data_IF_299971495658
#
_entry.id   IF_299971495658
#
_cell.length_a   1.000
_cell.length_b   1.000
_cell.length_c   1.000
_cell.angle_alpha   90.00
_cell.angle_beta   90.00
_cell.angle_gamma   90.00
#
_symmetry.space_group_name_H-M   'P 1'
#
loop_
_entity.id
_entity.type
_entity.pdbx_description
1 polymer ?
#
# COMPACT_ATOMS: atom_id res chain seq x y z
N UNK A 1 -45.16 -28.78 -11.35
CA UNK A 1 -44.65 -27.89 -12.47
C UNK A 1 -43.58 -26.41 -11.20
N UNK A 2 -44.01 -26.57 -10.30
CA UNK A 2 -43.19 -25.24 -9.93
C UNK A 2 -41.91 -25.74 -9.21
N UNK A 3 -41.81 -26.46 -8.28
CA UNK A 3 -41.20 -27.84 -7.78
C UNK A 3 -40.22 -28.01 -8.48
N UNK A 4 -40.17 -28.58 -9.69
CA UNK A 4 -39.53 -29.04 -10.62
C UNK A 4 -38.77 -27.60 -11.77
N UNK A 5 -39.34 -26.42 -11.71
CA UNK A 5 -38.33 -25.49 -12.29
C UNK A 5 -37.59 -24.84 -11.14
N UNK A 6 -37.63 -25.05 -9.88
CA UNK A 6 -37.05 -24.77 -8.89
C UNK A 6 -35.61 -25.02 -8.67
N UNK A 7 -35.76 -26.73 -8.76
CA UNK A 7 -34.59 -27.99 -9.41
C UNK A 7 -33.77 -27.53 -10.11
N UNK A 8 -34.48 -27.39 -11.37
CA UNK A 8 -33.59 -27.07 -12.57
C UNK A 8 -32.31 -25.93 -12.56
N UNK A 9 -33.31 -24.58 -12.19
CA UNK A 9 -32.33 -23.52 -11.72
C UNK A 9 -31.55 -24.00 -10.31
N UNK A 10 -31.53 -24.62 -9.46
CA UNK A 10 -30.60 -25.13 -9.08
C UNK A 10 -29.64 -25.85 -9.58
N UNK A 11 -29.62 -26.64 -10.15
CA UNK A 11 -28.75 -27.64 -10.99
C UNK A 11 -28.29 -26.70 -12.19
N UNK A 12 -28.98 -25.81 -12.97
CA UNK A 12 -28.25 -25.14 -14.04
C UNK A 12 -26.79 -24.03 -13.23
N UNK A 13 -27.79 -23.72 -11.67
CA UNK A 13 -26.60 -22.87 -11.18
C UNK A 13 -24.57 -23.22 -10.73
N UNK A 14 -25.54 -24.98 -10.13
CA UNK A 14 -24.54 -25.73 -9.46
C UNK A 14 -23.70 -26.23 -10.74
N UNK A 15 -23.87 -26.57 -11.99
CA UNK A 15 -22.82 -26.62 -13.16
C UNK A 15 -22.61 -25.17 -14.09
N UNK A 16 -22.54 -24.65 -13.85
CA UNK A 16 -22.64 -22.52 -14.27
C UNK A 16 -21.40 -22.64 -12.74
N UNK A 17 -21.38 -22.96 -11.68
CA UNK A 17 -20.33 -22.80 -10.73
C UNK A 17 -19.49 -23.79 -11.04
N UNK A 18 -19.46 -24.57 -11.17
CA UNK A 18 -18.37 -25.76 -11.15
C UNK A 18 -17.82 -25.29 -12.88
N UNK A 19 -18.40 -25.14 -13.97
CA UNK A 19 -17.49 -24.57 -15.04
C UNK A 19 -16.76 -23.53 -14.90
N UNK A 20 -17.60 -22.07 -13.91
CA UNK A 20 -16.29 -21.44 -13.72
C UNK A 20 -15.13 -21.54 -12.83
N UNK A 21 -15.31 -22.60 -11.84
CA UNK A 21 -14.01 -22.88 -11.31
C UNK A 21 -13.31 -23.87 -12.17
N UNK A 22 -13.86 -24.56 -12.97
CA UNK A 22 -12.90 -25.75 -13.81
C UNK A 22 -11.99 -24.26 -15.07
N UNK A 23 -13.16 -23.70 -15.09
CA UNK A 23 -12.01 -22.52 -15.81
C UNK A 23 -10.97 -21.75 -15.17
N UNK A 24 -11.29 -21.22 -14.22
CA UNK A 24 -10.10 -20.85 -13.17
C UNK A 24 -9.04 -21.63 -12.92
N UNK A 25 -9.04 -22.98 -12.86
CA UNK A 25 -8.10 -23.88 -12.75
C UNK A 25 -7.07 -23.89 -13.72
N UNK A 26 -7.98 -24.15 -14.83
CA UNK A 26 -7.21 -24.13 -16.22
C UNK A 26 -6.23 -22.96 -16.45
N UNK A 27 -6.96 -21.85 -16.29
CA UNK A 27 -6.33 -20.36 -16.18
C UNK A 27 -5.02 -20.31 -15.37
N UNK A 28 -5.19 -20.90 -13.94
CA UNK A 28 -4.31 -21.13 -13.15
C UNK A 28 -2.90 -22.23 -13.55
N UNK A 29 -3.49 -22.65 -13.77
CA UNK A 29 -2.41 -24.04 -14.26
C UNK A 29 -1.94 -23.69 -15.37
N UNK A 30 -2.62 -22.74 -16.57
CA UNK A 30 -1.99 -22.01 -18.19
C UNK A 30 -1.24 -21.01 -17.56
N UNK A 31 -1.18 -19.95 -16.44
CA UNK A 31 -0.64 -18.88 -15.49
C UNK A 31 0.97 -19.80 -15.09
N UNK A 32 0.61 -20.48 -14.25
CA UNK A 32 1.46 -21.46 -13.43
C UNK A 32 2.77 -21.93 -14.48
N UNK A 33 2.13 -22.50 -16.00
CA UNK A 33 2.92 -22.85 -16.99
C UNK A 33 4.11 -21.72 -17.33
N UNK A 34 3.30 -20.86 -17.95
CA UNK A 34 3.66 -19.22 -18.36
C UNK A 34 4.98 -18.85 -17.66
N UNK A 35 4.88 -19.16 -16.21
CA UNK A 35 5.79 -18.29 -15.26
C UNK A 35 6.76 -19.70 -15.42
N UNK A 36 6.74 -20.58 -15.34
CA UNK A 36 7.79 -22.40 -14.96
C UNK A 36 8.43 -21.68 -16.41
N UNK A 37 7.60 -21.70 -17.70
CA UNK A 37 8.50 -21.89 -18.90
C UNK A 37 9.13 -20.37 -19.02
N UNK A 38 8.66 -19.30 -18.14
CA UNK A 38 9.69 -18.12 -18.01
C UNK A 38 10.76 -18.27 -17.49
N UNK A 39 10.64 -18.80 -16.24
CA UNK A 39 11.84 -18.72 -15.14
C UNK A 39 12.94 -19.85 -16.15
N UNK A 40 12.46 -20.82 -16.65
CA UNK A 40 13.00 -21.82 -17.53
C UNK A 40 13.86 -20.76 -19.02
N UNK A 41 13.14 -19.92 -19.63
CA UNK A 41 14.21 -19.20 -20.00
C UNK A 41 15.15 -18.21 -19.94
N UNK A 42 14.64 -17.72 -18.64
CA UNK A 42 15.43 -16.88 -17.76
C UNK A 42 16.78 -17.44 -17.66
N UNK A 43 16.96 -18.74 -16.92
CA UNK A 43 18.09 -19.49 -16.74
C UNK A 43 19.28 -19.54 -17.82
N UNK A 44 18.53 -19.73 -18.92
CA UNK A 44 19.45 -20.10 -20.51
C UNK A 44 19.90 -18.64 -21.35
N UNK A 45 19.99 -17.62 -20.65
CA UNK A 45 20.41 -16.74 -21.67
C UNK A 45 21.12 -15.37 -21.07
N UNK A 46 22.37 -15.39 -20.75
CA UNK A 46 23.34 -15.07 -19.95
C UNK A 46 23.57 -13.84 -21.74
N UNK A 47 22.52 -12.82 -21.46
CA UNK A 47 22.23 -11.55 -22.43
C UNK A 47 23.77 -10.86 -22.57
N UNK A 48 24.30 -11.22 -23.50
CA UNK A 48 25.32 -10.85 -24.10
C UNK A 48 25.41 -9.14 -24.59
N UNK A 49 25.83 -8.32 -23.64
CA UNK A 49 25.26 -7.02 -23.69
C UNK A 49 26.51 -6.27 -24.79
N UNK A 50 27.14 -6.85 -25.71
CA UNK A 50 27.59 -6.27 -26.47
C UNK A 50 27.30 -5.84 -28.03
N UNK A 51 26.20 -5.43 -28.09
CA UNK A 51 25.18 -5.36 -29.32
C UNK A 51 24.46 -3.92 -28.87
N UNK A 52 24.76 -3.29 -28.01
CA UNK A 52 23.97 -1.82 -27.58
C UNK A 52 24.70 -0.83 -28.82
N UNK A 53 24.05 -0.78 -30.21
CA UNK A 53 23.87 0.40 -30.89
C UNK A 53 23.55 1.62 -30.09
N UNK A 54 24.13 2.77 -30.35
CA UNK A 54 23.66 3.96 -29.32
C UNK A 54 22.35 4.78 -30.01
N UNK A 55 21.72 3.99 -28.78
CA UNK A 55 20.31 4.23 -28.72
C UNK A 55 20.27 5.88 -28.13
N UNK A 56 19.80 6.98 -28.90
CA UNK A 56 19.51 8.16 -28.32
C UNK A 56 18.85 8.23 -27.01
N UNK A 57 19.54 8.73 -25.90
CA UNK A 57 18.70 9.42 -24.76
C UNK A 57 17.44 10.88 -25.39
N UNK A 58 16.42 10.77 -24.35
CA UNK A 58 15.60 11.52 -24.31
C UNK A 58 16.02 12.17 -23.13
N UNK A 59 16.13 11.46 -22.22
CA UNK A 59 16.35 12.09 -20.94
C UNK A 59 17.83 11.72 -19.89
N UNK A 60 18.40 12.44 -18.87
CA UNK A 60 19.34 12.31 -18.39
C UNK A 60 18.77 12.34 -16.87
N UNK A 61 18.92 10.92 -15.57
CA UNK A 61 19.12 11.46 -14.69
C UNK A 61 19.97 12.07 -14.12
N UNK A 62 19.21 13.06 -13.17
CA UNK A 62 19.65 13.70 -12.19
C UNK A 62 19.77 13.58 -10.81
N UNK A 63 18.73 12.98 -10.53
CA UNK A 63 18.62 12.26 -9.14
C UNK A 63 17.59 11.44 -9.24
N UNK A 64 17.58 10.34 -8.06
CA UNK A 64 17.13 9.27 -7.73
C UNK A 64 16.74 8.54 -6.32
N UNK A 65 15.33 8.73 -6.17
CA UNK A 65 15.21 8.67 -4.12
C UNK A 65 14.15 7.40 -4.29
N UNK A 66 14.01 6.30 -3.52
CA UNK A 66 13.41 5.29 -3.59
C UNK A 66 12.53 5.20 -2.37
N UNK A 67 10.71 5.46 -2.00
CA UNK A 67 10.07 5.22 -1.55
C UNK A 67 9.83 4.36 -0.57
N UNK A 68 10.72 3.55 -0.83
CA UNK A 68 10.89 2.27 0.23
C UNK A 68 12.27 1.52 0.24
N UNK A 69 13.33 2.84 0.85
CA UNK A 69 14.53 2.30 0.86
C UNK A 69 14.36 1.31 2.29
N UNK A 70 15.52 0.48 2.23
CA UNK A 70 15.12 -0.33 2.85
C UNK A 70 16.16 0.16 4.37
N UNK A 71 17.00 0.40 4.26
CA UNK A 71 18.83 1.27 4.96
C UNK A 71 17.75 2.21 5.46
N UNK A 72 16.37 2.97 5.52
CA UNK A 72 16.04 4.42 6.11
C UNK A 72 15.50 3.77 7.20
N UNK A 73 14.97 2.32 7.61
CA UNK A 73 14.53 1.68 8.44
C UNK A 73 15.22 1.70 9.71
N UNK A 74 15.07 2.49 11.35
CA UNK A 74 15.66 2.22 12.21
C UNK A 74 16.08 0.87 12.58
N UNK A 75 17.09 0.79 12.86
CA UNK A 75 17.80 -0.82 13.09
C UNK A 75 17.00 -1.88 14.76
N UNK A 76 16.38 -1.29 15.54
CA UNK A 76 15.95 -1.20 16.64
C UNK A 76 14.35 -1.87 16.23
N UNK A 77 13.81 -1.07 14.98
CA UNK A 77 12.74 -1.16 14.22
C UNK A 77 12.77 -2.87 13.49
N UNK A 78 13.73 -2.89 13.16
CA UNK A 78 13.92 -4.26 12.18
C UNK A 78 14.57 -5.54 13.30
N UNK A 79 14.43 -5.16 14.45
CA UNK A 79 14.88 -6.58 15.24
C UNK A 79 13.56 -6.78 15.70
N UNK A 80 12.76 -5.48 16.32
CA UNK A 80 11.62 -5.44 16.76
C UNK A 80 10.64 -6.57 15.46
N UNK A 81 10.39 -6.29 14.26
CA UNK A 81 9.69 -7.04 12.97
C UNK A 81 10.27 -8.30 12.88
N UNK A 82 11.75 -8.82 13.16
CA UNK A 82 11.85 -9.78 12.92
C UNK A 82 11.62 -11.13 14.16
N UNK A 83 11.79 -10.32 15.27
CA UNK A 83 10.77 -10.97 16.86
C UNK A 83 9.39 -10.66 17.05
N UNK A 84 8.97 -10.44 16.26
CA UNK A 84 7.38 -9.88 16.45
C UNK A 84 6.19 -11.02 16.83
N UNK A 85 6.48 -12.31 16.30
CA UNK A 85 6.02 -13.88 16.59
C UNK A 85 6.54 -14.07 17.74
N UNK A 86 7.52 -13.64 18.53
CA UNK A 86 7.51 -13.88 20.21
C UNK A 86 7.37 -12.65 20.85
N UNK A 87 6.64 -11.00 20.54
CA UNK A 87 5.63 -10.96 21.14
C UNK A 87 4.21 -11.23 20.93
N UNK A 88 4.04 -11.73 19.92
CA UNK A 88 2.35 -12.25 19.67
C UNK A 88 2.27 -13.20 20.52
N UNK A 89 3.28 -14.24 20.89
CA UNK A 89 3.32 -15.61 21.68
C UNK A 89 3.45 -15.22 23.15
N UNK A 90 3.61 -13.99 23.18
CA UNK A 90 3.67 -13.47 24.87
C UNK A 90 2.63 -12.97 25.37
N UNK A 91 1.60 -12.30 24.47
CA UNK A 91 0.28 -11.54 24.44
C UNK A 91 -1.05 -12.53 24.57
N UNK A 92 -0.60 -12.97 23.67
CA UNK A 92 -1.96 -14.60 22.84
C UNK A 92 -1.00 -16.09 22.71
N UNK A 93 -0.65 -16.55 23.89
CA UNK A 93 0.04 -17.99 23.37
C UNK A 93 -0.89 -18.65 22.81
N UNK A 94 -0.10 -19.86 21.92
CA UNK A 94 -0.58 -20.97 21.11
C UNK A 94 -0.30 -21.75 21.62
N UNK A 95 -0.75 -23.21 21.76
CA UNK A 95 0.20 -24.02 21.95
C UNK A 95 0.56 -25.05 20.76
N UNK A 96 1.40 -26.17 20.54
CA UNK A 96 1.78 -26.84 19.56
C UNK A 96 1.03 -27.24 18.51
N UNK A 97 -0.23 -27.43 19.08
CA UNK A 97 -1.50 -27.99 18.02
C UNK A 97 -2.18 -26.79 17.39
N UNK A 98 -2.37 -25.90 18.14
CA UNK A 98 -2.84 -24.19 16.95
C UNK A 98 -1.68 -24.15 16.50
N UNK A 99 -0.58 -23.83 16.53
CA UNK A 99 0.71 -23.43 15.82
C UNK A 99 0.68 -24.44 14.73
N UNK A 100 0.27 -25.76 14.53
CA UNK A 100 0.29 -26.17 13.63
C UNK A 100 -0.83 -26.11 12.89
N UNK A 101 -2.00 -25.92 13.29
CA UNK A 101 -3.13 -25.50 12.39
C UNK A 101 -3.13 -24.00 12.01
N UNK A 102 -2.64 -22.99 12.72
CA UNK A 102 -2.36 -21.66 11.85
C UNK A 102 -2.16 -21.40 10.41
N UNK A 103 -1.47 -21.78 9.53
CA UNK A 103 -1.25 -22.02 8.31
C UNK A 103 -2.64 -22.08 7.76
N UNK A 104 -3.45 -23.26 7.68
CA UNK A 104 -4.51 -23.23 7.67
C UNK A 104 -5.66 -22.32 7.78
N UNK A 105 -6.04 -21.87 8.90
CA UNK A 105 -6.39 -20.73 9.33
C UNK A 105 -6.39 -19.66 8.63
N UNK A 106 -4.51 -19.21 8.75
CA UNK A 106 -4.84 -18.08 7.84
C UNK A 106 -4.98 -18.23 6.44
N UNK A 107 -4.79 -19.39 5.78
CA UNK A 107 -5.31 -19.32 4.08
C UNK A 107 -6.80 -19.29 4.42
N UNK A 108 -8.03 -19.88 5.31
CA UNK A 108 -9.06 -19.72 5.03
C UNK A 108 -9.43 -17.91 4.96
N UNK A 109 -8.99 -17.63 5.99
CA UNK A 109 -8.94 -16.16 6.58
C UNK A 109 -8.85 -15.20 4.96
N UNK A 110 -7.66 -15.79 4.31
CA UNK A 110 -6.84 -14.56 3.13
C UNK A 110 -8.07 -15.32 2.36
N UNK A 111 -8.79 -16.58 1.95
CA UNK A 111 -9.98 -16.48 1.04
C UNK A 111 -11.18 -15.72 1.37
N UNK A 112 -11.59 -15.37 2.80
CA UNK A 112 -12.82 -14.56 3.40
C UNK A 112 -12.17 -13.13 2.84
N UNK A 113 -11.05 -12.41 3.07
CA UNK A 113 -10.74 -10.90 2.63
C UNK A 113 -10.16 -11.15 1.51
N UNK A 114 -10.17 -11.89 0.43
CA UNK A 114 -9.84 -11.65 -0.81
C UNK A 114 -11.31 -12.02 -1.78
N UNK A 115 -12.04 -13.24 -1.60
CA UNK A 115 -12.57 -14.16 -2.73
C UNK A 115 -14.04 -13.58 -2.40
N UNK A 116 -14.68 -13.21 -0.97
CA UNK A 116 -15.98 -13.42 -0.03
C UNK A 116 -16.31 -12.60 0.24
N UNK A 117 -15.52 -10.99 -0.05
CA UNK A 117 -15.49 -9.72 0.59
C UNK A 117 -17.17 -9.43 0.69
N UNK A 118 -17.65 -9.50 -0.59
CA UNK A 118 -19.01 -9.18 -0.75
C UNK A 118 -20.31 -9.78 0.54
N UNK A 119 -19.69 -11.20 1.15
CA UNK A 119 -20.51 -12.09 2.03
C UNK A 119 -20.36 -11.95 3.51
N UNK A 120 -18.70 -11.38 3.52
CA UNK A 120 -17.90 -10.97 4.87
C UNK A 120 -19.02 -10.50 5.54
N UNK A 121 -19.31 -10.80 7.32
CA UNK A 121 -19.40 -10.53 8.27
C UNK A 121 -18.63 -9.64 8.63
N UNK A 122 -18.55 -8.61 8.91
CA UNK A 122 -17.52 -7.61 9.65
C UNK A 122 -17.24 -8.08 10.85
N UNK A 123 -17.91 -8.75 11.40
CA UNK A 123 -16.95 -9.03 13.09
C UNK A 123 -16.07 -10.67 12.93
N UNK A 124 -15.99 -10.91 12.27
CA UNK A 124 -14.79 -11.50 11.46
C UNK A 124 -13.98 -11.87 12.39
N UNK A 125 -13.41 -10.75 12.96
CA UNK A 125 -12.73 -10.65 14.23
C UNK A 125 -12.97 -10.79 15.51
N UNK A 126 -14.15 -11.47 16.28
CA UNK A 126 -14.54 -11.81 17.19
C UNK A 126 -13.97 -13.02 17.18
N UNK A 127 -14.01 -14.22 16.41
CA UNK A 127 -13.28 -15.39 16.58
C UNK A 127 -12.33 -15.44 17.09
N UNK A 128 -11.57 -16.09 18.29
CA UNK A 128 -10.36 -16.10 18.99
C UNK A 128 -9.55 -16.78 18.11
N UNK A 129 -9.42 -17.73 16.43
CA UNK A 129 -8.71 -18.67 16.04
C UNK A 129 -8.43 -17.78 14.52
N UNK A 130 -9.37 -16.82 14.41
CA UNK A 130 -9.40 -15.91 13.33
C UNK A 130 -8.56 -14.57 13.47
N UNK A 131 -9.06 -14.17 15.19
CA UNK A 131 -8.09 -13.00 15.40
C UNK A 131 -6.69 -13.40 15.27
N UNK A 132 -6.01 -14.64 16.02
CA UNK A 132 -5.00 -15.13 16.01
C UNK A 132 -4.45 -15.26 14.43
N UNK A 133 -4.94 -15.50 13.83
CA UNK A 133 -4.48 -16.23 12.05
C UNK A 133 -4.24 -14.18 11.86
N UNK A 134 -5.14 -13.87 12.25
CA UNK A 134 -4.60 -11.95 11.74
C UNK A 134 -3.50 -11.66 12.03
N UNK A 135 -3.59 -11.57 13.15
CA UNK A 135 -2.34 -10.58 14.42
C UNK A 135 -0.93 -11.33 13.45
N UNK A 136 -1.00 -12.62 13.27
CA UNK A 136 0.07 -13.12 13.45
C UNK A 136 0.57 -13.46 11.96
N UNK A 137 -0.11 -12.89 11.03
CA UNK A 137 0.61 -13.02 9.62
C UNK A 137 -0.06 -11.20 8.83
N UNK A 138 -1.31 -11.23 9.15
CA UNK A 138 -1.55 -9.91 8.26
C UNK A 138 -1.60 -8.55 8.70
N UNK A 139 -1.22 -8.81 9.91
CA UNK A 139 -0.88 -7.23 11.38
C UNK A 139 0.70 -7.19 10.59
N UNK A 140 1.27 -8.02 10.96
CA UNK A 140 2.92 -8.57 10.75
C UNK A 140 2.95 -7.97 9.29
N UNK A 141 2.70 -8.59 8.29
CA UNK A 141 2.59 -7.96 7.04
C UNK A 141 2.23 -6.42 6.76
N UNK A 142 1.51 -6.13 7.55
CA UNK A 142 1.33 -4.85 7.32
C UNK A 142 2.14 -3.98 8.11
N UNK A 143 2.64 -4.51 9.44
CA UNK A 143 3.82 -3.42 10.10
C UNK A 143 4.75 -3.54 9.25
N UNK A 144 5.04 -4.45 8.21
CA UNK A 144 6.51 -4.84 7.52
C UNK A 144 6.33 -3.49 6.86
N UNK A 145 5.07 -3.46 6.00
CA UNK A 145 5.04 -2.52 4.81
C UNK A 145 4.67 -0.69 5.03
N UNK A 146 4.38 -0.85 6.60
CA UNK A 146 3.68 0.78 6.76
C UNK A 146 5.36 1.50 7.63
N UNK A 147 5.86 0.85 8.57
CA UNK A 147 7.04 0.70 8.57
C UNK A 147 8.06 1.38 8.06
N UNK A 148 7.83 0.38 6.72
CA UNK A 148 8.97 0.83 5.52
C UNK A 148 8.24 1.91 4.62
N UNK A 149 7.28 2.35 4.88
CA UNK A 149 6.37 3.53 4.24
C UNK A 149 7.08 4.48 4.94
N UNK A 150 6.90 4.54 5.97
CA UNK A 150 6.58 5.84 7.26
C UNK A 150 7.96 6.00 7.16
N UNK A 151 8.84 5.16 7.29
CA UNK A 151 10.53 5.44 7.51
C UNK A 151 11.00 6.43 6.27
N UNK A 152 10.34 6.42 5.64
CA UNK A 152 10.58 6.95 3.94
C UNK A 152 9.81 7.89 3.34
N UNK A 153 8.85 8.43 4.74
CA UNK A 153 7.88 9.42 3.88
C UNK A 153 8.51 10.91 4.76
N UNK A 154 8.73 12.20 3.38
CA UNK A 154 9.46 13.23 4.51
C UNK A 154 9.62 13.27 6.11
N UNK A 155 10.24 13.96 6.23
CA UNK A 155 10.38 14.53 7.84
C UNK A 155 9.34 15.87 8.01
N UNK A 156 8.96 16.76 7.48
CA UNK A 156 8.28 17.56 7.29
C UNK A 156 6.60 16.68 7.22
N UNK A 157 6.66 15.87 7.05
CA UNK A 157 4.84 15.21 6.92
C UNK A 157 4.39 14.76 8.36
N UNK A 158 5.54 14.57 9.12
CA UNK A 158 4.98 14.50 10.62
C UNK A 158 5.10 15.50 12.00
N UNK A 159 4.91 16.70 11.27
CA UNK A 159 4.82 17.93 12.32
C UNK A 159 3.87 17.80 13.83
N UNK A 160 4.59 16.78 14.52
CA UNK A 160 3.61 16.89 15.92
C UNK A 160 4.32 17.34 16.87
N UNK A 161 3.96 17.64 17.58
CA UNK A 161 4.01 18.41 18.95
C UNK A 161 3.30 17.77 20.46
N UNK A 162 3.93 17.82 21.44
CA UNK A 162 3.49 17.54 22.65
C UNK A 162 2.44 17.86 22.75
N UNK A 163 1.20 16.99 23.47
CA UNK A 163 -0.23 16.85 23.21
C UNK A 163 -0.94 17.17 21.81
N UNK A 164 0.23 16.87 20.83
CA UNK A 164 -1.18 16.48 19.38
C UNK A 164 -1.45 15.11 19.53
N UNK A 165 -2.84 15.53 18.90
CA UNK A 165 -3.67 14.42 18.66
C UNK A 165 -3.25 13.57 17.30
N UNK A 166 -3.54 12.29 17.48
CA UNK A 166 -3.39 11.71 16.04
C UNK A 166 -4.89 10.88 16.37
N UNK A 167 -5.60 10.44 14.87
CA UNK A 167 -6.62 9.72 15.24
C UNK A 167 -6.62 8.43 13.87
N UNK A 168 -6.16 7.64 14.27
CA UNK A 168 -6.28 6.39 13.51
C UNK A 168 -7.55 5.32 13.47
N UNK A 169 -8.14 5.59 12.27
CA UNK A 169 -9.45 5.41 11.84
C UNK A 169 -9.45 3.93 11.19
N UNK A 170 -9.89 2.83 11.83
CA UNK A 170 -10.01 1.56 11.51
C UNK A 170 -8.99 0.38 12.35
N UNK A 171 -8.99 0.96 12.94
CA UNK A 171 -7.32 0.79 13.99
C UNK A 171 -7.18 -0.92 13.88
N UNK A 172 -8.14 -1.10 14.08
CA UNK A 172 -7.58 -2.98 14.31
C UNK A 172 -6.99 -3.37 15.42
N UNK A 173 -5.97 -3.83 15.09
CA UNK A 173 -5.01 -4.06 16.02
C UNK A 173 -3.88 -2.95 16.27
N UNK A 174 -3.75 -2.24 16.42
CA UNK A 174 -3.15 -0.59 15.97
C UNK A 174 -2.22 -1.01 15.35
N UNK A 175 -2.49 -1.41 14.17
CA UNK A 175 -0.70 -1.99 13.26
C UNK A 175 -0.52 -0.40 13.12
N UNK A 176 -1.28 0.64 12.03
CA UNK A 176 -0.20 1.93 12.08
C UNK A 176 0.01 2.78 13.17
N UNK A 177 -0.50 2.37 14.36
CA UNK A 177 0.59 3.44 15.61
C UNK A 177 1.54 2.71 15.94
N UNK A 178 1.65 1.26 16.07
CA UNK A 178 3.15 0.44 15.94
C UNK A 178 4.04 0.85 15.11
N UNK A 179 3.14 0.72 13.61
CA UNK A 179 4.59 0.78 12.35
C UNK A 179 4.76 2.00 12.38
N UNK A 180 4.33 3.56 12.97
CA UNK A 180 4.39 5.08 13.50
C UNK A 180 5.55 5.09 14.52
N UNK A 181 5.47 4.51 15.53
CA UNK A 181 6.28 3.87 16.52
C UNK A 181 8.06 3.42 16.13
N UNK A 182 7.87 2.16 15.58
CA UNK A 182 8.85 1.69 14.69
C UNK A 182 10.11 2.88 13.67
N UNK A 183 8.61 3.38 12.84
CA UNK A 183 9.90 4.27 11.78
C UNK A 183 10.24 5.31 12.59
N UNK A 184 9.68 6.13 13.57
CA UNK A 184 9.28 7.48 13.75
C UNK A 184 10.67 7.63 15.05
N UNK A 185 11.21 7.32 15.25
CA UNK A 185 12.06 7.24 16.40
C UNK A 185 12.28 8.47 17.20
N UNK A 186 11.97 9.89 16.00
CA UNK A 186 11.66 11.41 16.59
C UNK A 186 10.49 11.69 17.30
N UNK A 187 9.85 10.73 16.78
CA UNK A 187 8.06 10.65 17.89
C UNK A 187 8.09 10.21 19.03
N UNK A 188 8.99 9.74 19.62
CA UNK A 188 9.04 8.66 20.76
C UNK A 188 8.87 9.44 21.83
N UNK A 189 9.81 10.82 21.61
CA UNK A 189 9.93 11.63 22.42
C UNK A 189 8.65 12.74 22.86
N UNK A 190 7.66 12.35 22.05
CA UNK A 190 6.69 13.39 22.01
C UNK A 190 5.60 12.80 22.70
N UNK A 191 4.84 13.62 23.32
CA UNK A 191 3.73 13.32 24.33
C UNK A 191 2.33 13.29 23.43
N UNK A 192 2.43 12.08 22.79
CA UNK A 192 0.76 12.36 21.72
C UNK A 192 -0.25 11.77 22.31
N UNK A 193 -1.11 12.17 21.96
CA UNK A 193 -2.64 10.95 22.52
C UNK A 193 -3.28 10.92 21.02
N UNK A 194 -3.13 9.30 21.34
CA UNK A 194 -4.21 8.72 20.10
C UNK A 194 -5.36 8.07 20.04
N UNK A 195 -6.19 8.47 19.60
CA UNK A 195 -7.43 8.17 19.71
C UNK A 195 -7.87 7.00 18.06
N UNK A 196 -7.60 5.53 19.04
CA UNK A 196 -7.70 4.37 17.78
C UNK A 196 -9.18 3.79 17.96
N UNK A 197 -9.88 4.11 16.51
CA UNK A 197 -11.30 4.02 16.52
C UNK A 197 -11.42 2.35 15.96
N UNK A 198 -12.63 1.95 16.06
CA UNK A 198 -12.52 0.65 15.57
C UNK A 198 -14.24 0.03 15.63
N UNK A 199 -14.44 -0.49 15.01
CA UNK A 199 -15.91 -0.90 15.66
C UNK A 199 -15.23 -2.34 16.84
N UNK A 200 -14.30 -3.29 16.42
CA UNK A 200 -13.82 -4.34 17.19
C UNK A 200 -13.32 -3.61 18.51
N UNK A 201 -13.66 -3.83 19.45
CA UNK A 201 -12.88 -3.32 20.94
C UNK A 201 -12.01 -4.09 21.62
N UNK A 202 -12.80 -5.55 21.29
CA UNK A 202 -11.50 -6.68 21.53
C UNK A 202 -10.29 -6.45 20.71
N UNK A 203 -10.20 -6.54 19.08
CA UNK A 203 -9.02 -6.01 18.30
C UNK A 203 -8.10 -5.28 18.56
N UNK A 204 -8.97 -3.98 18.94
CA UNK A 204 -8.03 -3.06 19.52
C UNK A 204 -6.87 -3.14 20.81
N UNK A 205 -7.82 -3.39 21.90
CA UNK A 205 -7.68 -3.93 23.02
C UNK A 205 -6.17 -4.90 23.24
N UNK A 206 -6.27 -6.35 22.30
CA UNK A 206 -5.02 -6.43 22.18
C UNK A 206 -4.03 -6.13 21.05
N UNK A 207 -4.81 -5.03 20.14
CA UNK A 207 -3.33 -3.74 19.68
C UNK A 207 -2.82 -3.31 20.56
N UNK A 208 -3.54 -2.72 21.60
CA UNK A 208 -2.87 -1.73 22.77
C UNK A 208 -1.92 -2.84 23.39
N UNK A 209 -1.74 -4.00 23.63
CA UNK A 209 -0.67 -5.08 24.54
C UNK A 209 0.43 -4.93 23.35
N UNK A 210 -0.07 -5.42 22.06
CA UNK A 210 1.21 -5.35 21.22
C UNK A 210 1.63 -4.19 21.18
N UNK A 211 1.04 -2.75 21.30
CA UNK A 211 1.79 -1.75 20.81
C UNK A 211 2.81 -1.15 22.10
N UNK A 212 2.53 -1.45 23.39
CA UNK A 212 2.78 -1.33 24.61
C UNK A 212 3.85 -2.22 24.32
N UNK A 213 4.13 -3.55 23.94
CA UNK A 213 4.77 -4.53 23.84
C UNK A 213 6.32 -4.26 23.24
N UNK A 214 6.05 -4.01 21.62
CA UNK A 214 6.70 -3.56 20.62
C UNK A 214 7.74 -2.03 21.36
N UNK A 215 7.22 -1.32 21.78
CA UNK A 215 7.34 0.28 22.41
C UNK A 215 8.29 -0.12 23.54
N UNK A 216 7.67 -1.14 24.56
CA UNK A 216 8.60 -1.31 25.03
C UNK A 216 10.30 -1.41 24.98
N UNK A 217 10.15 -2.72 24.16
CA UNK A 217 11.13 -3.34 23.32
C UNK A 217 12.35 -2.66 22.44
N UNK A 218 11.65 -1.27 21.57
CA UNK A 218 12.02 -0.49 20.96
C UNK A 218 12.87 1.18 21.72
N UNK A 219 12.28 1.22 23.45
CA UNK A 219 12.50 2.00 23.97
C UNK A 219 14.15 1.25 24.92
N UNK A 220 13.99 0.51 25.27
CA UNK A 220 15.37 -0.07 25.53
C UNK A 220 16.14 -0.34 24.53
N UNK A 221 16.39 0.40 23.97
CA UNK A 221 17.23 0.56 22.45
C UNK A 221 17.63 2.26 22.81
N UNK A 222 16.61 2.92 22.98
CA UNK A 222 16.65 4.87 23.69
C UNK A 222 16.74 5.09 24.42
N UNK A 223 17.89 5.48 24.92
CA UNK A 223 17.70 5.65 26.33
C UNK A 223 17.06 7.07 26.55
N UNK A 224 16.27 8.15 25.50
CA UNK A 224 15.77 9.17 25.54
C UNK A 224 14.02 9.11 25.55
N UNK A 225 13.75 7.80 25.75
CA UNK A 225 12.24 7.82 25.25
C UNK A 225 11.55 8.17 26.47
N UNK A 226 10.66 8.92 26.75
CA UNK A 226 10.21 9.80 28.18
C UNK A 226 8.84 8.81 28.29
N UNK A 227 8.36 7.88 27.30
CA UNK A 227 7.40 7.10 27.87
C UNK A 227 6.34 6.94 26.72
N UNK A 228 5.34 6.20 26.39
CA UNK A 228 4.63 5.81 26.03
C UNK A 228 3.53 6.68 25.41
N UNK A 229 2.96 7.12 24.17
CA UNK A 229 1.86 7.68 23.80
C UNK A 229 0.93 6.92 24.67
N UNK A 230 -0.34 8.02 24.74
CA UNK A 230 -1.35 8.05 25.14
C UNK A 230 -2.52 7.14 24.44
N UNK A 231 -2.92 5.78 24.37
CA UNK A 231 -3.78 5.34 23.94
C UNK A 231 -4.96 5.67 24.47
N UNK A 232 -6.33 5.90 23.35
CA UNK A 232 -7.61 5.73 23.64
C UNK A 232 -8.57 5.39 22.69
N UNK A 233 -9.00 4.00 23.13
CA UNK A 233 -9.62 3.23 22.18
C UNK A 233 -11.24 4.00 22.13
N UNK A 234 -11.96 3.97 20.60
CA UNK A 234 -13.36 4.52 20.81
C UNK A 234 -13.49 3.86 20.04
N UNK A 235 -14.96 2.69 20.48
CA UNK A 235 -15.53 1.78 19.49
C UNK A 235 -16.47 2.22 18.66
N UNK A 236 -16.52 2.60 17.30
CA UNK A 236 -17.35 3.19 15.96
C UNK A 236 -16.66 3.15 14.79
N UNK A 237 -17.60 3.66 14.16
CA UNK A 237 -17.31 3.67 12.81
C UNK A 237 -17.06 5.14 12.51
N UNK A 238 -16.47 5.22 11.34
CA UNK A 238 -15.83 6.58 10.84
C UNK A 238 -16.91 7.64 11.20
N UNK A 239 -17.14 8.49 11.61
CA UNK A 239 -18.12 9.26 12.05
C UNK A 239 -18.40 9.52 12.85
N UNK A 240 -17.96 8.96 14.09
CA UNK A 240 -17.69 8.66 15.23
C UNK A 240 -17.53 9.84 15.88
N UNK A 241 -18.25 10.40 16.99
CA UNK A 241 -17.85 11.51 17.37
C UNK A 241 -16.40 11.99 18.55
N UNK A 242 -15.53 12.14 17.92
CA UNK A 242 -14.08 12.38 19.23
C UNK A 242 -14.48 14.02 19.16
N UNK A 243 -14.44 14.65 20.31
CA UNK A 243 -14.03 15.83 21.10
C UNK A 243 -13.13 16.83 20.42
N UNK A 244 -11.98 15.99 20.84
CA UNK A 244 -10.93 16.82 20.23
C UNK A 244 -9.78 16.31 18.31
N UNK A 245 -9.59 17.53 17.78
CA UNK A 245 -9.22 17.77 16.72
C UNK A 245 -8.02 17.61 16.33
N UNK A 246 -7.68 16.44 15.10
CA UNK A 246 -6.18 15.70 15.11
C UNK A 246 -5.95 16.63 14.04
N UNK A 247 -4.05 16.58 15.00
CA UNK A 247 -2.88 17.21 14.00
C UNK A 247 -2.28 15.93 13.51
N UNK A 248 -3.09 14.80 12.89
CA UNK A 248 -2.72 13.71 12.10
C UNK A 248 -3.83 12.86 12.15
N UNK A 249 -4.26 12.56 11.01
CA UNK A 249 -5.13 11.46 10.55
C UNK A 249 -4.96 10.40 9.97
N UNK A 250 -4.90 9.13 10.37
CA UNK A 250 -4.26 7.52 9.78
C UNK A 250 -5.46 6.89 9.30
N UNK A 251 -5.46 5.96 8.67
CA UNK A 251 -6.40 5.21 7.91
C UNK A 251 -5.49 4.13 7.37
N UNK A 252 -5.95 3.12 7.04
CA UNK A 252 -5.00 1.71 6.17
C UNK A 252 -6.24 0.73 6.13
N UNK A 253 -6.12 -0.08 5.23
CA UNK A 253 -7.33 -0.88 4.89
C UNK A 253 -8.58 -0.49 5.23
N UNK A 254 -9.05 0.27 5.38
CA UNK A 254 -10.31 0.60 5.94
C UNK A 254 -11.01 0.87 4.89
N UNK A 255 -10.86 1.40 3.59
CA UNK A 255 -12.03 1.62 2.35
C UNK A 255 -12.00 1.10 1.73
N UNK A 256 -11.29 -0.10 1.58
CA UNK A 256 -11.96 -1.47 0.91
C UNK A 256 -12.79 -1.84 1.62
N UNK A 257 -12.60 -2.24 2.62
CA UNK A 257 -14.31 -2.36 3.33
C UNK A 257 -15.52 -1.61 2.83
N UNK A 258 -15.50 -0.44 2.82
CA UNK A 258 -17.01 0.04 3.24
C UNK A 258 -16.97 0.45 1.54
N UNK A 259 -16.24 0.11 0.52
CA UNK A 259 -16.81 0.30 -1.00
C UNK A 259 -17.79 -0.68 -1.44
N UNK A 260 -17.60 -2.01 -0.99
CA UNK A 260 -18.03 -2.73 -1.11
C UNK A 260 -19.90 -2.80 -0.50
N UNK A 261 -19.98 -1.98 0.59
CA UNK A 261 -20.84 -1.91 0.91
C UNK A 261 -22.13 -1.14 0.31
N UNK A 262 -21.36 0.49 -0.10
CA UNK A 262 -21.83 1.09 -0.92
C UNK A 262 -22.24 1.42 -2.20
N UNK A 263 -23.29 1.50 -2.62
CA UNK A 263 -23.80 1.11 -4.24
C UNK A 263 -23.43 2.68 -4.98
N UNK A 264 -23.14 3.64 -3.82
CA UNK A 264 -23.11 5.00 -4.24
C UNK A 264 -21.37 5.23 -5.59
N UNK A 265 -21.71 5.99 -6.09
CA UNK A 265 -20.28 6.38 -7.36
C UNK A 265 -19.20 6.41 -6.29
N UNK A 266 -18.37 6.30 -7.14
CA UNK A 266 -16.60 6.11 -6.23
C UNK A 266 -16.49 7.79 -5.77
N UNK A 267 -16.79 8.64 -6.55
CA UNK A 267 -16.75 9.72 -6.28
C UNK A 267 -17.08 10.49 -5.38
N UNK A 268 -18.54 9.84 -5.45
CA UNK A 268 -19.66 10.55 -4.29
C UNK A 268 -18.97 10.04 -2.68
N UNK A 269 -18.28 8.29 -2.80
CA UNK A 269 -18.16 8.05 -1.99
C UNK A 269 -16.61 9.06 -1.24
N UNK A 270 -16.07 9.31 -2.10
CA UNK A 270 -14.64 9.95 -1.65
C UNK A 270 -15.35 10.93 -1.12
N UNK A 271 -15.89 12.08 -1.47
CA UNK A 271 -16.79 13.37 -1.43
C UNK A 271 -17.25 13.35 0.19
N UNK A 272 -18.02 11.78 0.37
CA UNK A 272 -18.56 11.46 1.63
C UNK A 272 -17.17 11.49 2.87
N UNK A 273 -16.50 10.70 2.37
CA UNK A 273 -15.49 10.30 3.54
C UNK A 273 -14.57 11.45 3.74
N UNK A 274 -14.00 12.41 2.68
CA UNK A 274 -13.70 13.45 2.82
C UNK A 274 -13.81 14.12 4.06
N UNK A 275 -15.43 14.36 3.74
CA UNK A 275 -16.74 15.13 4.73
C UNK A 275 -15.94 14.77 6.18
N UNK A 276 -15.80 13.39 6.37
CA UNK A 276 -15.81 12.98 7.75
C UNK A 276 -14.15 12.95 8.39
N UNK A 277 -13.51 12.87 7.20
CA UNK A 277 -11.77 12.88 7.46
C UNK A 277 -11.86 14.55 8.11
N UNK A 278 -12.22 15.39 7.55
CA UNK A 278 -12.23 17.09 7.60
C UNK A 278 -13.20 16.99 9.06
N UNK A 279 -14.43 16.65 9.47
CA UNK A 279 -15.14 16.77 10.55
C UNK A 279 -14.14 16.42 11.94
N UNK A 280 -12.68 15.74 11.67
CA UNK A 280 -12.08 15.17 12.92
C UNK A 280 -10.51 16.71 12.75
N UNK A 281 -10.42 17.15 11.79
CA UNK A 281 -8.79 17.57 11.61
C UNK A 281 -8.92 19.29 11.77
N UNK A 282 -7.72 19.38 12.73
CA UNK A 282 -7.33 20.64 13.22
C UNK A 282 -6.65 21.03 11.82
N UNK A 283 -7.02 22.67 11.58
CA UNK A 283 -6.10 23.39 10.46
C UNK A 283 -4.52 23.01 9.95
N UNK A 284 -3.96 22.52 10.84
CA UNK A 284 -2.63 21.86 10.42
C UNK A 284 -2.86 20.14 10.59
N UNK A 285 -4.24 19.90 10.21
CA UNK A 285 -3.69 18.42 10.04
C UNK A 285 -2.89 17.66 8.82
N UNK A 286 -2.30 17.02 9.18
CA UNK A 286 -1.71 15.97 7.88
C UNK A 286 -2.58 14.39 8.10
N UNK A 287 -2.91 14.17 6.48
CA UNK A 287 -3.69 12.58 6.30
C UNK A 287 -2.44 11.42 6.00
N UNK A 288 -2.36 10.62 6.09
CA UNK A 288 -1.95 9.19 5.67
C UNK A 288 -3.24 8.42 5.28
N UNK A 289 -3.27 8.11 4.03
CA UNK A 289 -4.26 6.53 3.75
C UNK A 289 -3.31 5.79 3.11
N UNK A 290 -3.94 4.24 3.33
CA UNK A 290 -3.05 3.27 2.57
C UNK A 290 -4.40 2.43 2.63
N UNK A 291 -3.92 2.02 1.23
CA UNK A 291 -5.10 0.83 0.79
C UNK A 291 -4.19 -0.47 0.45
N UNK A 292 -4.80 -1.49 0.39
CA UNK A 292 -4.13 -2.74 -0.88
C UNK A 292 -4.18 -2.47 -2.56
N UNK A 293 -2.68 -2.88 -3.13
CA UNK A 293 -2.48 -2.10 -4.16
C UNK A 293 -3.25 -2.57 -5.51
N UNK A 294 -4.99 -2.90 -5.50
CA UNK A 294 -5.66 -3.27 -6.23
C UNK A 294 -6.22 -2.21 -7.32
N UNK A 295 -6.82 -2.33 -8.09
CA UNK A 295 -7.33 -1.52 -8.91
C UNK A 295 -8.25 -0.68 -8.43
N UNK A 296 -8.90 -1.43 -7.45
CA UNK A 296 -10.59 -0.62 -7.20
C UNK A 296 -9.96 0.56 -6.51
N UNK A 297 -8.80 -0.21 -5.28
CA UNK A 297 -8.15 0.97 -4.28
C UNK A 297 -7.80 1.75 -4.51
N UNK A 298 -6.26 1.64 -5.39
CA UNK A 298 -5.54 2.60 -5.78
C UNK A 298 -6.18 3.68 -7.24
N UNK A 299 -7.45 3.26 -7.83
CA UNK A 299 -8.11 4.14 -8.21
C UNK A 299 -8.92 5.50 -6.99
N UNK A 300 -9.69 4.91 -6.18
CA UNK A 300 -9.57 5.47 -4.89
C UNK A 300 -8.73 6.72 -4.03
N UNK A 301 -8.02 6.12 -3.74
CA UNK A 301 -6.51 6.50 -3.33
C UNK A 301 -6.49 8.14 -4.60
N UNK A 302 -6.37 7.54 -5.79
CA UNK A 302 -6.36 9.07 -6.76
C UNK A 302 -7.63 9.87 -6.35
N UNK A 303 -8.65 9.10 -6.19
CA UNK A 303 -9.88 10.37 -5.97
C UNK A 303 -9.99 10.88 -4.76
N UNK A 304 -9.41 10.47 -3.62
CA UNK A 304 -9.01 11.15 -2.06
C UNK A 304 -7.66 12.15 -2.70
N UNK A 305 -6.91 11.94 -3.52
CA UNK A 305 -6.03 12.90 -3.34
C UNK A 305 -6.53 14.22 -4.31
N UNK A 306 -7.62 14.11 -5.31
CA UNK A 306 -7.68 15.15 -5.88
C UNK A 306 -8.77 16.28 -4.81
N UNK A 307 -9.42 15.31 -3.50
CA UNK A 307 -10.22 15.92 -3.05
C UNK A 307 -8.93 16.46 -1.61
N UNK A 308 -8.03 16.08 -1.69
CA UNK A 308 -7.18 16.73 -0.64
C UNK A 308 -6.55 17.92 -1.11
N UNK A 309 -6.06 17.88 -2.73
CA UNK A 309 -5.66 18.97 -3.53
C UNK A 309 -7.00 20.13 -3.66
N UNK A 310 -8.15 20.20 -3.68
CA UNK A 310 -8.80 20.68 -3.77
C UNK A 310 -9.62 21.55 -2.59
N UNK A 311 -8.95 21.13 -0.98
CA UNK A 311 -9.34 21.25 -0.02
C UNK A 311 -7.70 22.09 0.16
N UNK A 312 -7.09 22.29 -0.40
CA UNK A 312 -5.82 23.51 -0.32
C UNK A 312 -4.14 22.32 -0.02
N UNK A 313 -4.79 21.29 0.27
CA UNK A 313 -3.69 20.64 1.25
C UNK A 313 -2.62 20.28 -0.14
N UNK A 314 -1.46 20.21 0.24
CA UNK A 314 -0.46 19.45 -0.95
C UNK A 314 0.07 17.99 -0.51
N UNK A 315 0.31 17.20 -1.38
CA UNK A 315 0.45 15.78 -1.54
C UNK A 315 2.13 15.31 -1.42
N UNK A 316 2.12 15.22 -0.20
CA UNK A 316 3.98 15.19 0.21
C UNK A 316 4.47 13.71 -0.20
N UNK A 317 3.66 13.05 -0.79
CA UNK A 317 4.10 11.46 -0.96
C UNK A 317 2.85 10.14 -1.63
N UNK A 318 3.08 9.78 -2.51
CA UNK A 318 4.13 9.61 -3.70
C UNK A 318 4.47 9.95 -4.68
N UNK A 319 3.07 11.19 -4.56
CA UNK A 319 2.82 11.67 -5.96
C UNK A 319 4.60 12.95 -6.46
N UNK A 320 4.79 12.90 -7.32
CA UNK A 320 6.11 14.05 -7.87
C UNK A 320 5.46 15.23 -8.36
N UNK A 321 4.21 15.41 -8.13
CA UNK A 321 3.44 16.79 -8.41
C UNK A 321 2.46 16.87 -8.37
N UNK A 322 1.95 18.14 -8.45
CA UNK A 322 0.40 18.60 -7.48
C UNK A 322 -0.44 18.33 -8.86
N UNK A 323 -0.38 18.45 -10.19
CA UNK A 323 -1.58 18.27 -10.72
C UNK A 323 -2.55 17.35 -11.56
N UNK A 324 -3.20 17.42 -11.96
CA UNK A 324 -4.29 16.15 -11.86
C UNK A 324 -3.71 14.59 -12.54
N UNK A 325 -4.30 13.16 -12.19
CA UNK A 325 -3.99 12.11 -11.46
C UNK A 325 -3.93 11.84 -12.98
N UNK A 326 -3.30 10.83 -13.40
CA UNK A 326 -3.32 10.00 -14.92
C UNK A 326 -4.20 8.57 -14.43
N UNK A 327 -3.65 8.29 -13.73
CA UNK A 327 -3.77 7.12 -13.19
C UNK A 327 -5.50 7.15 -11.93
N UNK A 328 -6.75 7.89 -12.35
CA UNK A 328 -7.35 8.15 -11.48
C UNK A 328 -8.85 6.84 -12.33
N UNK A 329 -8.51 6.75 -12.82
CA UNK A 329 -9.89 5.36 -13.50
C UNK A 329 -10.39 5.87 -14.79
N UNK A 330 -10.69 7.63 -15.32
CA UNK A 330 -11.03 8.14 -15.99
C UNK A 330 -11.30 7.45 -17.60
N UNK A 331 -10.17 6.94 -17.91
CA UNK A 331 -9.76 6.71 -18.94
C UNK A 331 -10.23 5.07 -19.32
N UNK A 332 -10.65 4.68 -18.14
CA UNK A 332 -11.02 3.06 -18.11
C UNK A 332 -12.43 3.35 -18.78
N UNK A 333 -13.65 4.48 -18.23
CA UNK A 333 -14.90 4.51 -18.78
C UNK A 333 -14.74 5.12 -20.44
N UNK A 334 -13.53 5.50 -21.00
CA UNK A 334 -13.79 5.86 -22.22
C UNK A 334 -13.06 4.48 -23.11
N UNK A 335 -12.54 3.41 -22.37
CA UNK A 335 -12.27 2.44 -23.15
C UNK A 335 -10.89 1.99 -23.27
N UNK A 336 -9.98 3.20 -22.83
CA UNK A 336 -8.52 3.03 -22.07
C UNK A 336 -7.92 2.05 -21.77
N UNK A 337 -6.78 2.17 -21.57
CA UNK A 337 -5.96 1.01 -20.60
C UNK A 337 -6.36 1.57 -19.17
N UNK A 338 -6.57 0.53 -18.47
CA UNK A 338 -6.47 0.79 -17.38
C UNK A 338 -5.56 0.44 -15.98
N UNK A 339 -5.16 1.62 -15.88
CA UNK A 339 -3.61 1.88 -15.12
C UNK A 339 -4.49 2.43 -13.40
N UNK A 340 -3.63 1.51 -12.47
CA UNK A 340 -4.05 2.37 -11.10
C UNK A 340 -2.17 3.00 -10.28
N UNK A 341 -2.71 3.78 -9.48
CA UNK A 341 -1.46 3.75 -8.76
C UNK A 341 -1.39 3.08 -7.95
N UNK A 342 -0.42 2.06 -7.69
CA UNK A 342 0.19 0.92 -6.44
C UNK A 342 1.84 1.38 -6.91
N UNK A 343 2.23 0.77 -5.85
CA UNK A 343 3.50 0.49 -5.55
C UNK A 343 3.85 -0.86 -5.18
N UNK A 344 4.97 -1.59 -5.39
CA UNK A 344 5.63 -2.82 -4.58
C UNK A 344 7.07 -2.56 -4.56
N UNK A 345 7.11 -3.29 -3.59
CA UNK A 345 8.84 -3.77 -2.92
C UNK A 345 9.30 -4.90 -2.90
N UNK A 346 10.52 -5.62 -3.40
CA UNK A 346 10.70 -7.04 -2.95
C UNK A 346 10.36 -7.10 -0.91
N UNK A 347 10.52 -8.50 -1.01
CA UNK A 347 9.78 -8.87 0.15
C UNK A 347 11.35 -9.87 0.91
N UNK A 348 12.16 -9.81 0.33
CA UNK A 348 12.90 -10.49 0.78
C UNK A 348 14.08 -10.05 1.83
N UNK A 349 13.95 -9.16 2.29
CA UNK A 349 14.50 -8.82 3.31
C UNK A 349 13.18 -8.78 4.33
N UNK A 350 12.25 -8.99 3.87
CA UNK A 350 10.82 -9.69 5.21
C UNK A 350 11.18 -10.54 6.62
N UNK A 351 10.92 -10.32 7.67
CA UNK A 351 10.96 -11.69 8.56
C UNK A 351 11.27 -13.25 8.29
N UNK A 352 12.27 -13.67 8.61
CA UNK A 352 12.44 -14.85 7.90
C UNK A 352 11.27 -15.53 8.31
N UNK A 353 10.73 -16.14 9.52
CA UNK A 353 9.95 -16.63 10.19
C UNK A 353 8.32 -16.39 9.30
N UNK A 354 8.40 -15.05 9.00
CA UNK A 354 7.01 -14.43 8.51
C UNK A 354 6.78 -14.90 7.20
N UNK A 355 8.10 -15.09 6.05
CA UNK A 355 8.27 -15.44 5.01
C UNK A 355 7.88 -17.33 5.16
N UNK A 356 8.41 -18.03 6.27
CA UNK A 356 8.01 -19.37 6.20
C UNK A 356 6.76 -19.63 6.31
N UNK A 357 5.89 -19.03 7.20
CA UNK A 357 4.42 -18.87 7.22
C UNK A 357 4.03 -18.41 6.37
N UNK A 358 4.18 -17.83 5.60
CA UNK A 358 3.59 -17.31 4.33
C UNK A 358 3.68 -18.55 3.07
N UNK A 359 5.10 -19.17 2.99
CA UNK A 359 4.93 -20.30 2.27
C UNK A 359 3.96 -21.57 2.67
N UNK A 360 4.32 -21.79 4.43
CA UNK A 360 3.48 -22.62 4.90
C UNK A 360 1.75 -22.71 4.08
N UNK A 361 1.16 -21.39 4.94
CA UNK A 361 0.02 -21.79 4.67
C UNK A 361 -0.23 -21.10 2.79
N UNK A 362 0.86 -21.70 1.88
CA UNK A 362 0.29 -21.33 0.42
C UNK A 362 0.01 -20.51 -0.04
N UNK A 363 0.30 -18.92 0.49
CA UNK A 363 0.42 -17.39 0.57
C UNK A 363 2.10 -16.66 0.36
N UNK A 364 2.58 -17.80 -0.61
CA UNK A 364 4.12 -16.75 -1.29
C UNK A 364 4.23 -15.75 -1.60
N UNK A 365 5.07 -14.72 -0.66
CA UNK A 365 4.71 -13.32 -1.57
C UNK A 365 6.12 -12.73 -1.91
N UNK A 366 7.17 -12.97 -3.11
CA UNK A 366 8.05 -12.22 -3.28
C UNK A 366 7.74 -10.61 -3.56
N UNK A 367 6.52 -10.18 -3.50
CA UNK A 367 6.37 -8.54 -3.42
C UNK A 367 5.61 -8.00 -2.34
N UNK A 368 5.84 -7.03 -1.71
CA UNK A 368 4.31 -5.96 -0.96
C UNK A 368 3.75 -5.20 -2.32
N UNK A 369 2.87 -4.83 -1.71
CA UNK A 369 2.03 -4.17 -3.10
C UNK A 369 1.21 -3.45 -2.05
N UNK A 370 1.27 -1.93 -2.16
CA UNK A 370 0.55 -1.57 -1.29
C UNK A 370 0.15 0.49 -2.40
N UNK A 371 -0.94 0.92 -2.26
CA UNK A 371 -1.36 2.28 -2.55
C UNK A 371 -1.49 3.04 -1.11
N UNK A 372 -0.81 4.43 -1.81
CA UNK A 372 -0.84 5.14 0.12
C UNK A 372 -0.78 6.39 -0.63
N UNK A 373 -1.35 7.32 -0.20
CA UNK A 373 -1.37 8.82 0.07
C UNK A 373 -1.03 9.52 1.30
N UNK A 374 0.27 10.66 1.82
CA UNK A 374 0.50 11.73 2.55
C UNK A 374 0.01 12.91 2.19
N UNK A 375 -1.16 13.58 2.88
CA UNK A 375 -1.46 14.78 2.40
C UNK A 375 -0.96 15.53 3.27
N UNK A 376 -0.53 17.00 3.72
CA UNK A 376 -0.60 17.83 4.26
C UNK A 376 -0.66 19.12 4.35
N UNK A 377 -0.87 20.41 5.48
CA UNK A 377 -1.32 21.45 5.06
C UNK A 377 0.18 22.05 4.28
N UNK A 378 0.14 23.09 3.48
CA UNK A 378 1.18 23.91 3.17
C UNK A 378 1.48 24.44 1.67
N UNK A 379 1.58 25.29 1.43
CA UNK A 379 1.50 26.22 0.49
C UNK A 379 2.46 25.19 -0.89
N UNK A 380 2.05 24.64 -2.18
CA UNK A 380 2.29 24.56 -3.12
C UNK A 380 3.32 25.46 -3.65
N UNK A 381 4.40 25.08 -3.45
CA UNK A 381 5.74 25.94 -3.72
C UNK A 381 5.30 26.26 -5.21
N UNK A 382 5.66 27.14 -5.81
CA UNK A 382 5.85 26.94 -7.44
C UNK A 382 7.14 26.86 -7.90
N UNK A 383 7.04 25.37 -7.85
CA UNK A 383 8.42 24.78 -8.19
C UNK A 383 8.94 25.41 -9.92
N UNK A 384 8.41 26.40 -10.30
CA UNK A 384 8.56 26.84 -11.64
C UNK A 384 9.63 27.57 -11.47
N UNK A 385 9.98 28.32 -10.82
CA UNK A 385 10.98 29.16 -10.13
C UNK A 385 12.64 28.70 -9.72
N UNK A 386 12.35 27.47 -9.79
CA UNK A 386 13.76 26.75 -9.01
C UNK A 386 14.04 25.76 -10.01
N UNK A 387 12.84 25.02 -10.62
CA UNK A 387 13.25 24.06 -11.70
C UNK A 387 14.03 24.70 -13.27
N UNK A 388 15.27 24.04 -13.54
CA UNK A 388 15.66 24.56 -14.70
C UNK A 388 14.84 23.96 -15.94
N UNK A 389 14.22 24.60 -17.05
CA UNK A 389 13.22 24.50 -18.22
C UNK A 389 13.06 23.54 -18.65
N UNK A 390 14.14 22.53 -18.23
CA UNK A 390 13.62 21.14 -19.45
C UNK A 390 13.82 20.27 -18.37
N UNK A 391 13.62 20.38 -16.50
CA UNK A 391 13.71 19.05 -15.77
C UNK A 391 12.27 18.66 -15.82
N UNK A 392 11.67 17.14 -15.65
CA UNK A 392 10.60 16.53 -15.40
C UNK A 392 11.12 15.52 -14.09
N UNK A 393 9.90 15.83 -13.15
CA UNK A 393 10.12 14.92 -12.18
C UNK A 393 8.78 13.43 -12.30
N UNK A 394 9.48 12.35 -12.37
CA UNK A 394 8.53 11.18 -12.78
C UNK A 394 8.54 10.08 -11.39
N UNK A 395 7.18 9.88 -10.81
CA UNK A 395 7.38 8.10 -9.79
C UNK A 395 6.48 6.86 -10.75
N UNK A 396 7.64 5.95 -10.53
CA UNK A 396 8.23 5.08 -11.12
C UNK A 396 6.25 4.06 -10.31
N UNK A 397 6.01 3.68 -11.09
CA UNK A 397 4.47 2.83 -11.05
C UNK A 397 4.30 1.35 -10.84
N UNK A 398 5.21 0.93 -11.92
CA UNK A 398 5.07 -0.11 -12.30
C UNK A 398 6.16 -0.95 -11.82
N UNK A 399 6.04 -2.23 -12.12
CA UNK A 399 7.22 -3.34 -12.21
C UNK A 399 7.61 -3.26 -13.65
N UNK A 400 9.21 -3.60 -13.93
CA UNK A 400 9.17 -3.81 -15.25
C UNK A 400 8.45 -4.68 -16.29
N UNK A 401 7.75 -3.51 -17.39
CA UNK A 401 7.43 -4.20 -18.82
C UNK A 401 8.74 -5.04 -19.87
N UNK A 402 8.91 -5.29 -20.51
CA UNK A 402 9.74 -6.01 -21.17
C UNK A 402 9.39 -5.33 -22.69
N UNK A 403 10.23 -4.91 -23.35
CA UNK A 403 9.95 -4.38 -24.49
C UNK A 403 10.87 -4.77 -25.70
N UNK A 404 10.51 -4.71 -26.81
CA UNK A 404 11.76 -4.68 -28.08
C UNK A 404 13.23 -4.55 -28.42
N UNK A 405 13.88 -5.41 -28.56
CA UNK A 405 15.08 -5.27 -28.53
C UNK A 405 15.83 -5.86 -26.77
N UNK A 406 15.20 -6.04 -25.76
CA UNK A 406 15.56 -6.53 -24.74
C UNK A 406 15.74 -5.45 -23.93
N UNK A 407 14.69 -4.51 -23.85
CA UNK A 407 14.64 -3.20 -23.07
C UNK A 407 13.54 -3.14 -21.95
N UNK A 408 13.62 -2.62 -20.90
CA UNK A 408 13.02 -2.60 -19.88
C UNK A 408 12.17 -1.18 -19.60
N UNK A 409 10.70 -1.69 -19.99
CA UNK A 409 10.03 -0.32 -19.50
C UNK A 409 9.26 -0.11 -18.02
N UNK A 410 9.09 1.10 -17.68
CA UNK A 410 8.24 1.47 -16.49
C UNK A 410 7.29 2.39 -16.93
N UNK A 411 6.07 2.00 -16.55
CA UNK A 411 4.97 3.04 -17.06
C UNK A 411 5.20 3.99 -14.77
N UNK A 412 4.96 5.20 -15.31
CA UNK A 412 5.36 6.18 -14.40
C UNK A 412 4.39 7.07 -14.72
N UNK A 413 4.38 7.91 -13.61
CA UNK A 413 3.57 9.12 -13.25
C UNK A 413 4.37 10.79 -13.38
N UNK A 414 3.83 11.17 -13.90
CA UNK A 414 4.27 12.69 -13.71
C UNK A 414 3.55 13.66 -13.80
N UNK A 415 3.93 15.16 -13.87
CA UNK A 415 3.00 16.24 -14.01
C UNK A 415 2.40 16.86 -15.47
N UNK A 416 3.33 15.95 -16.44
CA UNK A 416 2.62 15.96 -17.75
C UNK A 416 1.52 14.89 -18.37
N UNK A 417 1.26 13.21 -17.13
CA UNK A 417 0.11 12.49 -17.02
C UNK A 417 0.92 11.24 -17.27
N UNK A 418 0.89 10.47 -17.30
CA UNK A 418 1.77 9.11 -17.42
C UNK A 418 2.70 8.90 -18.70
N UNK A 419 3.92 8.91 -18.38
CA UNK A 419 5.23 8.15 -18.64
C UNK A 419 5.54 6.72 -18.94
N UNK A 420 6.35 6.29 -20.03
CA UNK A 420 6.78 5.09 -20.15
C UNK A 420 8.80 5.43 -19.93
N UNK A 421 9.07 5.07 -19.35
CA UNK A 421 10.20 5.73 -18.71
C UNK A 421 11.37 4.06 -19.66
N UNK A 422 11.71 4.13 -20.34
CA UNK A 422 12.64 2.75 -21.08
C UNK A 422 14.25 2.85 -20.60
N UNK A 423 14.45 2.11 -20.00
CA UNK A 423 15.55 1.95 -19.50
C UNK A 423 16.24 0.74 -20.79
N UNK A 424 17.11 1.68 -21.71
CA UNK A 424 17.69 1.24 -22.11
C UNK A 424 19.48 0.33 -22.16
N UNK A 425 19.98 1.05 -21.08
CA UNK A 425 21.31 0.76 -20.54
C UNK A 425 21.47 0.41 -19.26
N UNK A 426 20.44 -0.37 -18.65
CA UNK A 426 20.62 -1.83 -17.56
C UNK A 426 20.52 -1.11 -16.44
N UNK A 427 20.11 0.22 -15.87
CA UNK A 427 20.13 1.07 -14.69
C UNK A 427 19.42 -0.07 -13.50
N UNK A 428 19.22 0.55 -12.55
CA UNK A 428 18.94 -0.13 -11.64
C UNK A 428 17.54 0.69 -10.99
N UNK A 429 16.11 0.32 -11.44
CA UNK A 429 15.23 1.33 -11.47
C UNK A 429 14.06 0.23 -10.78
N UNK A 430 13.34 0.73 -10.25
CA UNK A 430 12.65 -0.21 -9.21
C UNK A 430 10.65 0.63 -8.80
N UNK A 431 9.75 -0.19 -9.04
CA UNK A 431 9.08 0.67 -8.07
C UNK A 431 8.80 1.28 -7.17
N UNK A 432 8.51 2.91 -7.13
CA UNK A 432 8.81 3.54 -6.29
C UNK A 432 10.00 4.53 -6.34
N UNK A 433 10.44 4.38 -7.10
CA UNK A 433 11.79 5.12 -7.20
C UNK A 433 10.92 6.95 -7.88
N UNK A 434 11.25 7.38 -7.38
CA UNK A 434 11.38 9.16 -7.57
C UNK A 434 12.45 9.14 -8.98
N UNK A 435 12.23 9.76 -10.09
CA UNK A 435 13.46 10.36 -10.69
C UNK A 435 13.23 11.81 -11.52
N UNK A 436 14.54 12.53 -11.01
CA UNK A 436 14.53 13.75 -11.56
C UNK A 436 15.37 13.35 -12.82
N UNK A 437 14.36 13.98 -13.83
CA UNK A 437 15.40 13.89 -15.02
C UNK A 437 15.20 15.56 -16.07
N UNK A 438 16.65 15.81 -16.53
CA UNK A 438 17.10 17.07 -17.53
C UNK A 438 16.34 15.83 -18.90
N UNK A 439 15.65 16.85 -19.89
CA UNK A 439 15.69 16.28 -20.93
C UNK A 439 16.34 16.51 -21.94
N UNK A 440 16.60 15.97 -22.64
CA UNK A 440 17.92 16.48 -23.72
C UNK A 440 17.03 16.67 -25.18
N UNK A 441 15.50 16.53 -25.17
CA UNK A 441 14.98 16.73 -26.35
C UNK A 441 13.65 17.16 -25.89
N UNK A 442 12.64 17.51 -26.31
CA UNK A 442 11.66 18.65 -26.47
C UNK A 442 10.77 17.83 -25.82
N UNK A 443 10.08 17.37 -24.84
CA UNK A 443 8.29 16.47 -24.38
C UNK A 443 7.71 16.14 -25.45
N UNK A 444 7.09 17.44 -26.37
CA UNK A 444 6.38 17.08 -27.56
C UNK A 444 6.70 16.47 -28.74
N UNK A 445 8.45 16.14 -28.69
CA UNK A 445 8.64 15.51 -29.78
C UNK A 445 9.31 14.05 -28.77
N UNK A 446 8.82 13.06 -28.06
CA UNK A 446 8.57 12.17 -27.74
C UNK A 446 7.77 11.13 -28.58
N UNK A 447 8.49 10.04 -29.06
CA UNK A 447 7.58 8.72 -29.16
C UNK A 447 6.21 8.31 -28.28
N UNK A 448 5.55 7.85 -28.67
CA UNK A 448 4.25 7.15 -27.80
C UNK A 448 4.10 5.66 -27.67
N UNK A 449 4.42 4.99 -26.87
CA UNK A 449 3.90 3.99 -26.55
C UNK A 449 2.47 3.34 -27.28
N UNK A 450 2.54 2.54 -28.11
CA UNK A 450 0.94 2.39 -28.91
C UNK A 450 0.18 1.59 -28.23
N UNK A 451 0.53 0.65 -27.21
CA UNK A 451 -0.12 0.47 -25.92
C UNK A 451 -1.12 1.18 -25.12
N UNK A 452 -0.21 2.17 -24.77
CA UNK A 452 -0.55 2.75 -23.58
C UNK A 452 -0.69 4.50 -23.95
N UNK A 453 -0.52 4.93 -25.06
CA UNK A 453 -0.11 6.09 -25.64
C UNK A 453 0.60 6.92 -24.65
N UNK A 454 1.01 6.25 -23.54
CA UNK A 454 2.36 7.33 -23.06
C UNK A 454 3.59 7.63 -23.98
N UNK A 455 3.78 8.87 -23.56
CA UNK A 455 5.48 9.20 -24.03
C UNK A 455 6.73 8.55 -23.49
N UNK A 456 7.42 7.87 -24.08
CA UNK A 456 8.48 7.12 -24.29
C UNK A 456 9.40 8.10 -23.81
N UNK A 457 10.13 8.17 -22.79
CA UNK A 457 11.18 8.44 -22.66
C UNK A 457 12.79 7.48 -21.78
N UNK A 458 13.13 7.41 -23.01
CA UNK A 458 14.71 6.24 -22.49
C UNK A 458 15.75 7.23 -22.46
N UNK A 459 16.41 6.60 -21.10
CA UNK A 459 17.28 6.68 -20.07
C UNK A 459 18.33 5.65 -20.59
#
# INVERSE_FOLDING_TARGET
MEKEKFYSRFTEKKSAKADAQNKRKEFNKQRDKYFDDKRRGLDKKEVNFSDKKNIPLDAKILSSANMFNYDKMPADALKVLESFDSIVQSIRPMNSRQMQKLPKDIRALSHQLTDERETRNVSYMNATEQLSAYIRYFTWWNLVRLTRVFANLPSDSFNLKDDSVVIDIGSGPLTVVTALWLARPELRNKKLIVYCMDISQSTMAVGEEIYMSVAAKAVASDANAEGFWKIIRVKGEIGTEIKRRANLITCANMFNELYQKDHDAPEKIADKQIRNLFNYASEDCSFFIAEPGMPVAGRFISLMRERFLQKGLKVASPCPHQKDCPMNGLHARYGGSEKWCNFSFSTENAPSKLLKLSESAGLPKERAVISFIMAQPGKIADKKNLREKDSLSVAIVSDPIYLAGHRQGFYSCSENGMVLVVNAYGKKIKSGDVLEFTMLRPYSSLQKDKKSGAPEITI
#
